data_IF_981932196689
#
_entry.id   IF_981932196689
#
_cell.length_a   1.000
_cell.length_b   1.000
_cell.length_c   1.000
_cell.angle_alpha   90.00
_cell.angle_beta   90.00
_cell.angle_gamma   90.00
#
_symmetry.space_group_name_H-M   'P 1'
#
loop_
_entity.id
_entity.type
_entity.pdbx_description
1 polymer ?
#
# COMPACT_ATOMS: atom_id res chain seq x y z
N UNK A 1 8.07 -14.32 8.50
CA UNK A 1 6.94 -14.80 8.92
C UNK A 1 6.56 -14.60 10.17
N UNK A 2 4.96 -14.52 10.45
CA UNK A 2 4.15 -13.97 11.38
C UNK A 2 4.01 -15.19 12.44
N UNK A 3 4.00 -15.10 13.76
CA UNK A 3 3.18 -15.98 14.61
C UNK A 3 2.27 -16.32 14.25
N UNK A 4 2.13 -17.47 15.25
CA UNK A 4 0.74 -18.21 15.24
C UNK A 4 -0.36 -17.48 16.20
N UNK A 5 -1.50 -16.90 15.49
CA UNK A 5 -2.55 -16.02 16.45
C UNK A 5 -3.65 -16.84 16.09
N UNK A 6 -5.09 -16.46 17.18
CA UNK A 6 -6.36 -16.84 16.67
C UNK A 6 -7.13 -15.86 15.72
N UNK A 7 -7.58 -16.65 14.53
CA UNK A 7 -8.22 -16.14 13.56
C UNK A 7 -10.01 -16.12 13.88
N UNK A 8 -10.93 -15.28 13.76
CA UNK A 8 -12.39 -15.79 13.34
C UNK A 8 -12.26 -17.48 12.27
N UNK A 9 -13.26 -18.03 11.98
CA UNK A 9 -13.36 -18.78 11.27
C UNK A 9 -14.47 -19.03 10.20
N UNK A 10 -14.38 -18.64 8.73
CA UNK A 10 -15.04 -18.19 7.62
C UNK A 10 -16.02 -19.16 7.45
N UNK A 11 -17.28 -19.76 7.90
CA UNK A 11 -17.76 -20.89 6.75
C UNK A 11 -18.40 -20.65 5.79
N UNK A 12 -17.90 -21.39 4.93
CA UNK A 12 -18.65 -20.39 3.51
C UNK A 12 -19.80 -21.53 3.22
N UNK A 13 -20.90 -20.95 3.38
CA UNK A 13 -22.58 -21.89 2.94
C UNK A 13 -23.05 -21.85 1.25
N UNK A 14 -22.31 -21.20 1.03
CA UNK A 14 -22.80 -20.83 -0.65
C UNK A 14 -21.98 -20.37 -1.72
N UNK A 15 -21.35 -20.94 -2.64
CA UNK A 15 -20.42 -20.38 -3.54
C UNK A 15 -20.98 -20.15 -5.23
N UNK A 16 -20.77 -18.92 -5.85
CA UNK A 16 -21.11 -18.77 -6.76
C UNK A 16 -20.27 -17.96 -7.79
N UNK A 17 -20.25 -18.85 -8.97
CA UNK A 17 -19.38 -17.95 -10.04
C UNK A 17 -20.32 -18.02 -11.42
N UNK A 18 -19.74 -17.43 -12.17
CA UNK A 18 -20.02 -17.69 -14.26
C UNK A 18 -19.38 -18.55 -14.42
N UNK A 19 -19.86 -18.99 -15.88
CA UNK A 19 -19.69 -20.21 -16.86
C UNK A 19 -17.45 -19.70 -17.21
N UNK A 20 -17.04 -20.21 -17.48
CA UNK A 20 -15.89 -20.22 -17.28
C UNK A 20 -15.23 -19.16 -16.89
N UNK A 21 -14.82 -19.51 -14.92
CA UNK A 21 -14.23 -18.71 -14.22
C UNK A 21 -13.12 -18.87 -14.07
N UNK A 22 -12.50 -17.59 -13.49
CA UNK A 22 -10.71 -17.77 -13.71
C UNK A 22 -10.88 -17.28 -11.69
N UNK A 23 -9.65 -18.16 -11.65
CA UNK A 23 -9.42 -17.92 -10.26
C UNK A 23 -8.03 -17.08 -10.05
N UNK A 24 -8.36 -15.71 -9.76
CA UNK A 24 -7.40 -14.65 -9.26
C UNK A 24 -6.69 -14.71 -8.05
N UNK A 25 -5.58 -15.05 -8.11
CA UNK A 25 -4.79 -14.84 -6.64
C UNK A 25 -3.49 -14.61 -6.92
N UNK A 26 -2.74 -14.54 -5.54
CA UNK A 26 -1.06 -13.15 -5.36
C UNK A 26 -0.52 -14.27 -4.21
N UNK A 27 0.22 -13.43 -4.34
CA UNK A 27 1.19 -13.65 -2.78
C UNK A 27 1.99 -12.10 -2.16
N UNK A 28 2.30 -12.58 -0.82
CA UNK A 28 2.66 -11.62 -0.36
C UNK A 28 4.67 -11.95 0.06
N UNK A 29 5.40 -11.37 0.27
CA UNK A 29 6.79 -11.55 0.07
C UNK A 29 7.62 -10.87 0.92
N UNK A 30 9.18 -10.87 0.03
CA UNK A 30 10.11 -9.87 0.38
C UNK A 30 9.66 -8.81 -0.61
N UNK A 31 9.69 -7.75 -0.79
CA UNK A 31 9.37 -6.85 -2.05
C UNK A 31 10.59 -7.08 -2.57
N UNK A 32 10.19 -6.55 -4.28
CA UNK A 32 8.84 -6.08 -4.76
C UNK A 32 8.17 -7.60 -5.06
N UNK A 33 6.46 -7.20 -4.51
CA UNK A 33 5.52 -7.94 -4.47
C UNK A 33 4.38 -7.15 -5.17
N UNK A 34 3.79 -8.04 -5.51
CA UNK A 34 1.88 -7.18 -6.32
C UNK A 34 1.67 -6.49 -5.49
N UNK A 35 1.17 -6.70 -4.18
CA UNK A 35 0.95 -5.66 -3.17
C UNK A 35 1.37 -4.67 -3.14
N UNK A 36 2.79 -4.56 -2.93
CA UNK A 36 3.66 -3.13 -2.77
C UNK A 36 3.48 -2.25 -3.84
N UNK A 37 3.46 -2.71 -5.21
CA UNK A 37 3.68 -2.40 -6.89
C UNK A 37 1.98 -1.40 -6.34
N UNK A 38 0.52 -2.36 -6.03
CA UNK A 38 -0.60 -1.55 -5.44
C UNK A 38 -0.41 -0.84 -4.47
N UNK A 39 0.52 -0.35 -3.67
CA UNK A 39 0.64 0.60 -2.39
C UNK A 39 1.38 1.31 -3.04
N UNK A 40 2.05 1.48 -4.06
CA UNK A 40 2.93 3.03 -4.61
C UNK A 40 1.83 3.40 -5.70
N UNK A 41 1.14 2.82 -5.89
CA UNK A 41 -0.06 3.42 -6.80
C UNK A 41 -1.18 4.25 -5.88
N UNK A 42 -1.43 3.73 -4.76
CA UNK A 42 -1.78 4.45 -3.59
C UNK A 42 -0.80 5.39 -2.81
N UNK A 43 0.07 5.86 -3.16
CA UNK A 43 0.89 6.58 -2.94
C UNK A 43 0.37 8.17 -3.47
N UNK A 44 0.33 8.01 -4.81
CA UNK A 44 -0.15 8.69 -5.94
C UNK A 44 -1.50 9.72 -5.18
N UNK A 45 -2.47 8.52 -4.82
CA UNK A 45 -4.14 9.11 -4.13
C UNK A 45 -3.38 10.69 -3.17
N UNK A 46 -2.42 9.60 -2.54
CA UNK A 46 -2.31 10.18 -0.88
C UNK A 46 -1.22 11.87 -0.76
N UNK A 47 -0.46 12.03 -2.21
CA UNK A 47 0.61 13.07 -2.46
C UNK A 47 -0.67 14.31 -2.60
N UNK A 48 -1.37 14.09 -3.51
CA UNK A 48 -2.68 15.62 -3.26
C UNK A 48 -3.03 15.96 -2.09
N UNK A 49 -3.58 15.20 -1.20
CA UNK A 49 -3.96 15.36 0.07
C UNK A 49 -3.25 15.91 0.96
N UNK A 50 -1.93 15.66 1.07
CA UNK A 50 -0.97 15.86 1.33
C UNK A 50 -0.52 17.06 1.61
N UNK A 51 -0.83 17.39 0.01
CA UNK A 51 -0.12 18.79 -0.60
C UNK A 51 -1.06 20.22 -0.30
N UNK A 52 -1.88 19.84 0.16
CA UNK A 52 -3.11 21.09 0.34
C UNK A 52 -3.17 20.78 2.23
N UNK A 53 -2.55 20.33 2.53
CA UNK A 53 -2.13 20.61 4.02
C UNK A 53 -1.11 20.90 4.08
N UNK A 54 0.29 20.84 3.32
CA UNK A 54 1.19 21.13 3.43
C UNK A 54 1.52 21.74 1.99
N UNK A 55 1.60 23.21 1.56
CA UNK A 55 1.86 23.31 0.11
C UNK A 55 2.94 23.22 -0.32
N UNK A 56 4.27 23.14 0.39
CA UNK A 56 5.85 23.75 0.93
C UNK A 56 6.40 21.73 0.21
N UNK A 57 5.20 20.90 0.98
CA UNK A 57 6.01 19.33 0.14
C UNK A 57 5.20 19.36 -1.34
N UNK A 58 6.64 19.34 -2.57
CA UNK A 58 7.13 18.74 -3.93
C UNK A 58 6.32 17.61 -4.18
N UNK A 59 6.85 16.51 -3.37
CA UNK A 59 6.94 14.99 -3.82
C UNK A 59 6.98 13.96 -2.40
N UNK A 60 6.10 12.80 -2.15
CA UNK A 60 6.39 11.98 -1.08
C UNK A 60 6.45 10.22 -2.05
N UNK A 61 7.51 9.53 -1.53
CA UNK A 61 8.05 8.19 -1.90
C UNK A 61 7.66 7.87 -0.83
N UNK A 62 6.86 6.42 -1.14
CA UNK A 62 7.15 5.60 0.31
C UNK A 62 7.57 3.97 -0.36
N UNK A 63 9.20 3.76 -0.50
CA UNK A 63 9.47 2.87 -0.70
C UNK A 63 9.12 1.51 -0.82
N UNK A 64 8.97 0.96 -1.71
CA UNK A 64 8.14 -1.00 -1.82
C UNK A 64 9.48 -1.79 -0.60
N UNK A 65 10.64 -1.16 -0.65
CA UNK A 65 11.70 -1.78 0.11
C UNK A 65 11.57 -1.21 1.66
N UNK A 66 11.19 -0.53 2.13
CA UNK A 66 10.77 -0.18 3.18
C UNK A 66 9.02 -0.50 4.21
N UNK A 67 8.76 -1.77 3.57
CA UNK A 67 7.84 -2.03 3.52
C UNK A 67 6.51 -1.88 3.39
N UNK A 68 6.55 -0.66 2.34
CA UNK A 68 5.65 0.28 1.69
C UNK A 68 4.95 1.54 2.90
N UNK A 69 5.86 1.35 4.36
CA UNK A 69 4.64 1.84 5.03
C UNK A 69 5.62 2.48 6.01
N UNK A 70 7.14 1.71 6.08
CA UNK A 70 8.12 1.93 7.28
C UNK A 70 9.03 3.30 7.36
N UNK A 71 9.08 3.85 5.77
CA UNK A 71 9.91 4.78 5.30
C UNK A 71 9.04 5.72 4.78
N UNK A 72 9.21 7.08 4.63
CA UNK A 72 9.08 8.11 3.79
C UNK A 72 9.61 9.13 3.31
N UNK A 73 10.15 9.18 2.13
CA UNK A 73 11.19 10.30 1.67
C UNK A 73 9.90 11.77 1.34
N UNK A 74 10.26 12.56 1.79
CA UNK A 74 9.52 14.00 0.95
C UNK A 74 10.47 15.04 0.32
N UNK A 75 10.42 15.00 -0.53
CA UNK A 75 11.05 16.74 -1.01
C UNK A 75 10.24 17.80 -0.92
N UNK A 76 10.76 18.65 -0.28
CA UNK A 76 9.92 20.15 -0.23
C UNK A 76 10.39 21.49 -0.47
N UNK A 77 9.62 22.40 -0.77
CA UNK A 77 10.30 23.56 -1.01
C UNK A 77 10.14 24.25 0.41
N UNK A 78 12.18 24.22 1.29
CA UNK A 78 12.23 24.88 2.27
C UNK A 78 11.62 26.77 2.19
N UNK A 79 11.38 27.18 3.33
CA UNK A 79 10.64 28.47 2.84
C UNK A 79 11.22 29.43 3.80
N UNK A 80 12.21 28.41 5.17
CA UNK A 80 12.65 29.25 6.14
C UNK A 80 13.42 28.52 7.06
N UNK A 81 14.53 28.59 7.69
CA UNK A 81 15.48 27.63 8.56
C UNK A 81 14.38 26.97 9.93
N UNK A 82 14.81 26.09 9.69
CA UNK A 82 13.81 24.95 10.54
C UNK A 82 12.60 24.18 9.87
#
# INVERSE_FOLDING_TARGET
YNEVDSFPVFTVTNITQREDAIYHSTYTGRPPDEPAVLGVALNEVIVPILQKQFPEIVDIYLPPEGCSYRLAVLTIKKQYSG
#
